data_IF_116993760277
#
_entry.id   IF_116993760277
#
_cell.length_a   1.000
_cell.length_b   1.000
_cell.length_c   1.000
_cell.angle_alpha   90.00
_cell.angle_beta   90.00
_cell.angle_gamma   90.00
#
_symmetry.space_group_name_H-M   'P 1'
#
loop_
_entity.id
_entity.type
_entity.pdbx_description
1 polymer ?
#
# COMPACT_ATOMS: atom_id res chain seq x y z
N UNK A 1 -2.94 -10.46 -1.87
CA UNK A 1 -1.25 -10.55 -1.67
C UNK A 1 -0.97 -9.96 -2.77
N UNK A 2 -0.23 -8.70 -2.50
CA UNK A 2 0.22 -8.31 -4.13
C UNK A 2 0.76 -8.90 -4.88
N UNK A 3 1.72 -9.66 -4.92
CA UNK A 3 1.91 -10.64 -6.11
C UNK A 3 1.35 -11.23 -6.51
N UNK A 4 -0.28 -11.63 -5.94
CA UNK A 4 -0.96 -12.64 -6.85
C UNK A 4 -2.26 -11.98 -7.63
N UNK A 5 -2.00 -10.49 -7.37
CA UNK A 5 -2.65 -9.40 -8.26
C UNK A 5 -1.84 -9.01 -9.47
N UNK A 6 -0.64 -8.55 -9.10
CA UNK A 6 0.62 -8.30 -10.15
C UNK A 6 1.05 -8.95 -10.36
N UNK A 7 1.25 -10.14 -10.45
CA UNK A 7 2.24 -11.36 -10.97
C UNK A 7 3.65 -11.27 -10.61
N UNK A 8 3.98 -10.73 -9.87
CA UNK A 8 5.55 -9.76 -9.40
C UNK A 8 5.75 -10.54 -7.75
N UNK A 9 6.85 -11.05 -7.88
CA UNK A 9 7.59 -11.60 -6.48
C UNK A 9 8.29 -10.27 -6.11
N UNK A 10 7.70 -9.81 -4.77
CA UNK A 10 8.29 -8.82 -3.89
C UNK A 10 9.56 -9.13 -3.53
N UNK A 11 11.28 -8.78 -3.41
CA UNK A 11 11.92 -8.53 -3.13
C UNK A 11 12.61 -7.72 -1.59
N UNK A 12 11.70 -7.14 -1.67
CA UNK A 12 12.03 -6.48 0.25
C UNK A 12 11.26 -5.61 0.36
N UNK A 13 10.50 -5.63 1.50
CA UNK A 13 9.67 -5.19 2.52
C UNK A 13 10.74 -3.54 3.37
N UNK A 14 9.98 -2.43 3.24
CA UNK A 14 10.31 -1.80 4.01
C UNK A 14 9.51 -0.94 4.85
N UNK A 15 9.88 -1.23 6.39
CA UNK A 15 8.85 -0.66 7.21
C UNK A 15 9.41 0.48 7.92
N UNK A 16 8.72 1.38 8.57
CA UNK A 16 9.93 2.29 9.49
C UNK A 16 9.22 1.10 10.94
N UNK A 17 10.44 1.44 12.24
CA UNK A 17 10.50 0.88 12.93
C UNK A 17 9.19 0.70 14.56
N UNK A 18 8.33 1.24 13.96
CA UNK A 18 7.01 1.54 14.48
C UNK A 18 6.44 0.51 14.94
N UNK A 19 6.94 -0.49 15.08
CA UNK A 19 6.69 -1.86 16.11
C UNK A 19 5.30 -2.85 15.41
N UNK A 20 4.71 -2.88 14.17
CA UNK A 20 3.65 -3.42 13.87
C UNK A 20 4.31 -4.49 12.96
N UNK A 21 5.55 -4.05 12.29
CA UNK A 21 6.34 -5.01 11.37
C UNK A 21 7.01 -6.29 11.96
N UNK A 22 7.19 -6.00 13.19
CA UNK A 22 8.69 -6.80 13.67
C UNK A 22 8.48 -8.18 14.30
N UNK A 23 7.01 -8.41 14.36
CA UNK A 23 6.65 -9.81 14.94
C UNK A 23 7.62 -10.75 14.52
N UNK A 24 7.87 -12.03 15.28
CA UNK A 24 8.64 -13.06 14.82
C UNK A 24 8.11 -13.85 13.66
N UNK A 25 6.86 -14.25 14.12
CA UNK A 25 6.11 -14.70 13.17
C UNK A 25 6.21 -14.48 11.63
N UNK A 26 5.90 -13.41 11.28
CA UNK A 26 6.00 -12.45 10.18
C UNK A 26 7.50 -12.33 9.69
N UNK A 27 8.39 -12.37 10.63
CA UNK A 27 9.64 -11.95 9.85
C UNK A 27 10.15 -13.10 9.53
N UNK A 28 9.62 -14.90 10.23
CA UNK A 28 9.81 -16.32 9.91
C UNK A 28 9.20 -15.92 8.52
N UNK A 29 8.00 -15.73 8.09
CA UNK A 29 7.20 -15.68 6.90
C UNK A 29 7.99 -15.18 5.80
N UNK A 30 8.30 -13.87 6.42
CA UNK A 30 8.92 -13.25 4.94
C UNK A 30 10.60 -13.61 4.44
N UNK A 31 11.14 -14.02 5.02
CA UNK A 31 12.15 -15.23 5.13
C UNK A 31 12.12 -16.40 4.62
N UNK A 32 10.43 -16.91 4.94
CA UNK A 32 10.48 -18.40 3.87
C UNK A 32 9.96 -18.20 2.10
N UNK A 33 9.67 -16.58 2.28
CA UNK A 33 9.17 -16.45 0.47
C UNK A 33 10.35 -15.40 0.10
N UNK A 34 11.49 -15.20 0.98
CA UNK A 34 12.94 -14.93 0.39
C UNK A 34 13.02 -13.45 0.04
N UNK A 35 11.76 -12.59 0.93
CA UNK A 35 11.80 -11.27 1.07
C UNK A 35 12.47 -10.61 1.94
N UNK A 36 13.56 -9.61 1.73
CA UNK A 36 14.23 -9.06 2.76
C UNK A 36 13.69 -8.23 3.47
N UNK A 37 13.46 -8.08 4.63
CA UNK A 37 13.25 -6.63 5.40
C UNK A 37 14.02 -5.79 5.86
N UNK A 38 13.50 -4.49 5.19
CA UNK A 38 14.88 -3.41 5.70
C UNK A 38 14.04 -2.62 6.89
N UNK A 39 14.40 -2.27 8.13
CA UNK A 39 13.93 -1.79 9.42
C UNK A 39 14.29 -0.01 9.06
N UNK A 40 13.77 1.04 8.46
CA UNK A 40 14.04 2.03 8.63
C UNK A 40 13.89 2.83 10.08
N UNK A 41 14.90 3.72 9.85
CA UNK A 41 15.13 4.70 11.46
C UNK A 41 13.47 5.64 11.47
N UNK A 42 13.00 5.39 12.31
CA UNK A 42 11.24 6.10 12.43
C UNK A 42 11.53 7.49 11.71
N UNK A 43 10.40 7.83 10.87
CA UNK A 43 10.10 9.12 10.07
C UNK A 43 11.38 9.41 9.34
N UNK A 44 11.79 8.57 8.63
CA UNK A 44 12.56 8.72 7.22
C UNK A 44 11.79 9.06 6.05
N UNK A 45 11.35 10.39 6.05
CA UNK A 45 10.19 10.74 5.07
C UNK A 45 10.78 10.53 3.66
N UNK A 46 12.12 10.53 2.95
CA UNK A 46 12.41 9.92 1.83
C UNK A 46 12.05 8.77 1.40
N UNK A 47 12.25 7.21 2.43
CA UNK A 47 12.57 6.00 2.07
C UNK A 47 10.70 5.85 2.31
N UNK A 48 10.07 6.38 3.25
CA UNK A 48 8.66 5.83 3.51
C UNK A 48 7.35 7.03 2.73
N UNK A 49 7.37 8.03 2.35
CA UNK A 49 6.94 9.11 1.73
C UNK A 49 6.75 8.67 0.93
N UNK A 50 6.17 7.59 -0.13
CA UNK A 50 5.52 6.59 -1.14
C UNK A 50 4.25 6.24 -0.52
N UNK A 51 4.99 5.00 0.54
CA UNK A 51 3.46 4.57 1.20
C UNK A 51 2.80 5.39 1.51
N UNK A 52 2.73 6.65 2.66
CA UNK A 52 3.07 7.38 3.14
C UNK A 52 1.81 8.58 2.10
N UNK A 53 2.57 8.68 1.28
CA UNK A 53 1.34 9.37 0.22
C UNK A 53 0.51 8.81 -0.21
N UNK A 54 0.57 7.32 -0.52
CA UNK A 54 -0.86 6.20 -1.35
C UNK A 54 -1.92 6.36 -0.43
N UNK A 55 -1.36 6.00 0.99
CA UNK A 55 -2.20 5.71 2.23
C UNK A 55 -2.88 6.72 2.88
N UNK A 56 -2.66 8.22 2.21
CA UNK A 56 -3.14 9.30 2.91
C UNK A 56 -3.94 9.58 1.33
N UNK A 57 -3.57 9.67 0.01
CA UNK A 57 -4.71 9.38 -1.09
C UNK A 57 -5.58 8.66 -0.93
N UNK A 58 -5.40 7.24 -0.17
CA UNK A 58 -7.04 6.28 -0.55
C UNK A 58 -7.57 7.04 0.99
N UNK A 59 -6.77 7.00 1.94
CA UNK A 59 -7.92 7.36 3.43
C UNK A 59 -8.92 8.77 3.11
N UNK A 60 -7.87 9.57 2.32
CA UNK A 60 -8.46 10.99 1.62
C UNK A 60 -9.90 10.32 0.58
N UNK A 61 -10.22 9.79 -0.30
CA UNK A 61 -10.77 8.70 -1.11
C UNK A 61 -11.62 8.45 -0.52
N UNK A 62 -11.84 7.35 0.14
CA UNK A 62 -12.60 7.21 0.94
C UNK A 62 -13.41 7.79 1.94
N UNK A 63 -12.65 8.60 2.93
CA UNK A 63 -13.43 9.84 3.36
C UNK A 63 -14.44 10.94 2.30
N UNK A 64 -14.08 11.07 1.25
CA UNK A 64 -14.33 12.01 0.21
C UNK A 64 -15.99 10.69 0.08
N UNK A 65 -15.91 9.42 -0.35
CA UNK A 65 -17.14 8.62 -0.56
C UNK A 65 -18.35 8.81 0.50
N UNK A 66 -17.55 8.40 1.75
CA UNK A 66 -18.42 8.11 2.65
C UNK A 66 -19.07 9.60 3.53
N UNK A 67 -18.85 10.66 2.15
CA UNK A 67 -19.97 11.93 3.12
C UNK A 67 -21.32 11.39 2.08
N UNK A 68 -21.21 10.56 1.15
CA UNK A 68 -22.58 10.19 1.06
C UNK A 68 -23.09 9.00 1.22
N UNK A 69 -22.31 8.24 1.71
CA UNK A 69 -22.63 6.51 2.20
C UNK A 69 -22.46 6.60 3.48
N UNK A 70 -22.99 5.55 4.41
CA UNK A 70 -22.70 4.66 5.50
C UNK A 70 -21.69 4.19 5.83
N UNK A 71 -21.06 4.35 7.16
CA UNK A 71 -19.86 3.23 7.71
C UNK A 71 -20.06 2.18 7.86
N UNK A 72 -21.08 1.71 7.53
CA UNK A 72 -21.15 0.13 7.21
C UNK A 72 -20.30 -0.39 5.92
N UNK A 73 -20.43 0.43 4.89
CA UNK A 73 -20.32 0.38 4.01
C UNK A 73 -18.23 0.26 3.95
N UNK A 74 -17.53 1.02 5.12
CA UNK A 74 -16.28 1.41 4.60
C UNK A 74 -15.70 0.08 3.96
N UNK A 75 -15.54 -1.38 4.38
CA UNK A 75 -14.85 -1.96 3.57
C UNK A 75 -14.84 -2.02 1.76
N UNK A 76 -16.21 -1.84 1.44
CA UNK A 76 -16.59 -1.97 0.29
C UNK A 76 -15.94 -0.05 -0.48
N UNK A 77 -15.84 0.67 0.51
CA UNK A 77 -15.79 1.90 0.12
C UNK A 77 -14.18 1.64 -0.20
N UNK A 78 -13.32 1.21 0.87
CA UNK A 78 -11.72 1.11 1.28
C UNK A 78 -11.07 0.46 -0.32
N UNK A 79 -12.58 -1.04 -1.00
CA UNK A 79 -12.07 -1.62 -1.99
C UNK A 79 -11.76 -0.92 -3.67
N UNK A 80 -13.21 0.18 -3.10
CA UNK A 80 -13.34 0.54 -4.33
C UNK A 80 -12.53 2.04 -4.85
N UNK A 81 -11.94 2.72 -3.66
CA UNK A 81 -10.58 3.28 -3.59
C UNK A 81 -9.36 3.00 -4.15
N UNK A 82 -8.98 2.18 -3.74
CA UNK A 82 -8.06 1.18 -4.29
C UNK A 82 -7.89 0.65 -5.56
N UNK A 83 -9.48 0.15 -5.76
CA UNK A 83 -9.62 0.47 -7.61
C UNK A 83 -10.11 1.15 -8.71
N UNK A 84 -9.89 2.40 -7.96
CA UNK A 84 -9.78 3.88 -8.23
C UNK A 84 -8.53 4.01 -8.90
N UNK A 85 -7.76 4.27 -7.25
CA UNK A 85 -6.37 4.37 -7.56
C UNK A 85 -5.45 3.60 -8.30
N UNK A 86 -5.57 2.30 -8.29
CA UNK A 86 -5.08 1.58 -9.26
C UNK A 86 -5.37 1.17 -10.79
N UNK A 87 -5.96 2.27 -11.06
CA UNK A 87 -6.90 2.58 -12.57
C UNK A 87 -6.20 3.77 -13.06
N UNK A 88 -6.75 4.79 -12.00
CA UNK A 88 -6.48 6.25 -12.67
C UNK A 88 -4.78 6.22 -12.80
N UNK A 89 -4.14 6.84 -13.71
CA UNK A 89 -3.20 7.46 -13.92
C UNK A 89 -2.49 8.25 -13.91
N UNK A 90 -2.33 8.84 -12.64
CA UNK A 90 -1.83 9.71 -12.25
C UNK A 90 -0.81 10.88 -13.62
N UNK A 91 -1.27 11.87 -13.69
CA UNK A 91 -0.75 13.19 -14.52
C UNK A 91 0.31 12.93 -14.96
N UNK A 92 1.63 12.48 -14.31
CA UNK A 92 2.63 12.19 -14.66
C UNK A 92 3.51 10.99 -15.10
N UNK A 93 2.44 9.97 -15.69
CA UNK A 93 2.65 9.07 -15.90
C UNK A 93 2.23 8.59 -17.72
N UNK A 94 2.74 9.18 -18.21
CA UNK A 94 2.67 8.27 -19.85
C UNK A 94 1.55 7.41 -20.36
N UNK A 95 0.99 6.93 -20.38
CA UNK A 95 -0.28 6.04 -20.41
C UNK A 95 0.34 4.62 -20.07
N UNK A 96 0.47 4.62 -18.94
CA UNK A 96 0.37 2.56 -17.77
C UNK A 96 -0.17 3.26 -16.70
N UNK A 97 -1.41 2.71 -16.77
CA UNK A 97 -2.59 2.15 -15.42
C UNK A 97 -1.32 1.72 -14.80
N UNK A 98 -1.33 1.98 -13.14
CA UNK A 98 -0.07 1.40 -12.24
C UNK A 98 -0.39 -0.36 -12.15
N UNK A 99 -1.36 -0.51 -12.70
CA UNK A 99 -1.59 -1.72 -12.92
C UNK A 99 -0.80 -3.14 -13.91
N UNK A 100 -0.15 -2.04 -15.12
CA UNK A 100 0.85 -2.35 -15.88
C UNK A 100 1.71 -2.11 -16.03
N UNK A 101 2.69 -2.23 -14.82
CA UNK A 101 4.24 -2.12 -14.77
C UNK A 101 4.52 -3.39 -14.33
#
# INVERSE_FOLDING_TARGET
MVEKETGKREKCLRSDNGGEYISKEFIEYLVSEAIKIELVLTRNPVQIGVSERINRTLIESVRALLSGLAIKFWAELVKTAVYIHNRCTTKTVEEKAHYKV
#
